data_IF_792565934084
#
_entry.id   IF_792565934084
#
_cell.length_a   1.000
_cell.length_b   1.000
_cell.length_c   1.000
_cell.angle_alpha   90.00
_cell.angle_beta   90.00
_cell.angle_gamma   90.00
#
_symmetry.space_group_name_H-M   'P 1'
#
loop_
_entity.id
_entity.type
_entity.pdbx_description
1 polymer ?
#
# COMPACT_ATOMS: atom_id res chain seq x y z
N UNK A 1 14.32 18.83 6.65
CA UNK A 1 13.56 16.85 6.80
C UNK A 1 12.62 17.30 5.15
N UNK A 2 12.97 16.46 4.43
CA UNK A 2 12.34 15.85 2.89
C UNK A 2 10.79 16.15 3.38
N UNK A 3 10.34 16.20 4.33
CA UNK A 3 7.95 15.57 4.38
C UNK A 3 8.11 16.82 5.27
N UNK A 4 8.79 17.65 4.98
CA UNK A 4 8.43 18.91 6.49
C UNK A 4 7.59 19.34 5.99
N UNK A 5 6.15 19.47 6.62
CA UNK A 5 4.70 20.32 6.51
C UNK A 5 4.19 19.63 5.60
N UNK A 6 4.41 18.39 5.36
CA UNK A 6 3.35 17.62 4.46
C UNK A 6 2.48 16.44 5.52
N UNK A 7 1.53 16.29 5.12
CA UNK A 7 0.60 15.44 5.86
C UNK A 7 0.32 14.30 4.92
N UNK A 8 0.48 13.18 5.56
CA UNK A 8 0.39 11.67 5.06
C UNK A 8 -0.54 10.84 5.73
N UNK A 9 -1.44 10.12 4.67
CA UNK A 9 -2.42 9.16 5.54
C UNK A 9 -1.63 7.92 4.97
N UNK A 10 -1.69 6.74 5.43
CA UNK A 10 -1.38 5.17 5.24
C UNK A 10 -2.12 4.40 5.45
N UNK A 11 -3.31 3.73 4.63
CA UNK A 11 -4.04 2.93 5.34
C UNK A 11 -3.34 1.24 5.88
N UNK A 12 -3.97 0.58 6.32
CA UNK A 12 -2.91 -0.40 6.83
C UNK A 12 -1.46 0.08 7.92
N UNK A 13 -1.40 0.91 8.59
CA UNK A 13 -0.79 1.76 9.05
C UNK A 13 -0.21 1.08 10.25
N UNK A 14 -1.11 0.32 11.13
CA UNK A 14 -1.12 0.02 12.45
C UNK A 14 -0.19 -1.62 11.84
N UNK A 15 0.69 -2.14 11.20
CA UNK A 15 1.88 -3.26 10.91
C UNK A 15 2.01 -3.17 10.09
N UNK A 16 3.22 -4.09 9.84
CA UNK A 16 3.91 -4.77 8.57
C UNK A 16 4.04 -3.06 7.65
N UNK A 17 4.55 -3.23 6.77
CA UNK A 17 4.87 -2.78 5.40
C UNK A 17 4.24 -1.07 6.03
N UNK A 18 2.68 -0.97 5.93
CA UNK A 18 2.25 0.16 6.16
C UNK A 18 3.00 0.75 7.70
N UNK A 19 3.11 0.25 8.37
CA UNK A 19 3.91 0.65 9.55
C UNK A 19 5.66 1.16 9.17
N UNK A 20 6.17 0.39 8.43
CA UNK A 20 7.64 1.03 8.39
C UNK A 20 7.53 2.15 7.62
N UNK A 21 6.05 2.06 6.42
CA UNK A 21 6.46 3.58 5.81
C UNK A 21 5.91 4.44 6.63
N UNK A 22 5.42 4.07 7.52
CA UNK A 22 5.12 5.19 8.68
C UNK A 22 6.24 5.64 9.57
N UNK A 23 7.03 5.02 9.65
CA UNK A 23 8.15 5.16 10.36
C UNK A 23 9.25 6.24 9.25
N UNK A 24 9.30 5.90 8.26
CA UNK A 24 9.90 6.50 6.96
C UNK A 24 9.55 8.13 7.43
N UNK A 25 7.95 7.91 7.43
CA UNK A 25 7.62 9.37 6.60
C UNK A 25 8.12 10.78 7.82
N UNK A 26 7.55 9.80 9.25
CA UNK A 26 7.65 10.33 10.14
C UNK A 26 9.23 11.03 11.08
N UNK A 27 10.12 9.91 10.51
CA UNK A 27 11.57 10.32 10.42
C UNK A 27 12.14 11.46 9.53
N UNK A 28 11.57 11.54 8.44
CA UNK A 28 11.78 12.45 7.49
C UNK A 28 10.81 13.55 7.46
N UNK A 29 9.87 14.27 8.46
CA UNK A 29 9.28 15.32 9.25
C UNK A 29 8.05 15.09 8.62
N UNK A 30 7.40 14.47 8.08
CA UNK A 30 5.80 14.45 7.71
C UNK A 30 4.94 14.21 9.33
N UNK A 31 3.58 14.65 8.97
CA UNK A 31 2.76 14.61 9.97
C UNK A 31 2.15 13.07 9.33
N UNK A 32 1.86 12.19 10.07
CA UNK A 32 1.44 11.14 9.49
C UNK A 32 -0.41 10.32 10.31
N UNK A 33 -0.82 10.11 9.18
CA UNK A 33 -2.34 9.75 9.74
C UNK A 33 -2.26 7.96 9.04
N UNK A 34 -2.56 6.84 9.85
CA UNK A 34 -2.64 5.78 10.01
C UNK A 34 -4.83 5.55 10.16
N UNK A 35 -4.68 4.61 9.10
CA UNK A 35 -6.09 4.43 8.96
C UNK A 35 -6.06 2.79 9.22
N UNK A 36 -6.85 1.51 9.28
CA UNK A 36 -7.24 0.57 9.43
C UNK A 36 -8.24 -0.04 10.64
N UNK A 37 -8.90 -1.12 10.32
CA UNK A 37 -9.91 -1.36 10.92
C UNK A 37 -10.15 -2.26 12.37
N UNK A 38 -8.58 -2.28 12.76
CA UNK A 38 -8.37 -2.78 14.33
C UNK A 38 -8.13 -1.85 14.84
N UNK A 39 -8.84 -1.42 16.09
CA UNK A 39 -8.46 0.12 16.76
C UNK A 39 -7.16 -0.27 17.77
N UNK A 40 -7.47 -1.21 18.16
CA UNK A 40 -5.99 -1.86 19.31
C UNK A 40 -4.60 -1.97 18.62
N UNK A 41 -4.83 -2.46 17.20
CA UNK A 41 -3.24 -1.93 16.58
C UNK A 41 -3.28 -0.44 16.46
N UNK A 42 -4.13 0.05 15.89
CA UNK A 42 -3.71 1.36 15.60
C UNK A 42 -3.34 2.19 16.23
N UNK A 43 -4.03 2.09 17.81
CA UNK A 43 -3.60 2.82 19.50
C UNK A 43 -2.11 2.19 18.97
N UNK A 44 -1.72 0.95 19.61
CA UNK A 44 -0.11 0.49 19.66
C UNK A 44 0.79 0.78 18.66
N UNK A 45 0.51 1.06 17.61
CA UNK A 45 1.43 1.81 16.69
C UNK A 45 1.46 3.02 16.60
N UNK A 46 0.28 3.75 17.07
CA UNK A 46 -0.13 5.31 17.11
C UNK A 46 1.15 5.98 18.23
N UNK A 47 1.22 5.26 19.12
CA UNK A 47 1.70 5.44 20.62
C UNK A 47 3.67 5.03 20.27
N UNK A 48 4.11 4.19 19.19
CA UNK A 48 5.11 4.09 19.42
C UNK A 48 5.27 5.13 18.27
N UNK A 49 4.46 5.46 17.26
CA UNK A 49 5.30 6.30 16.12
C UNK A 49 5.12 7.59 16.83
N UNK A 50 3.97 8.08 17.70
CA UNK A 50 4.37 9.88 17.75
C UNK A 50 5.64 9.44 18.47
N UNK A 51 6.19 8.84 19.31
CA UNK A 51 7.50 9.07 19.79
C UNK A 51 8.88 9.69 18.44
N UNK A 52 8.35 9.41 17.18
CA UNK A 52 8.93 10.07 16.15
C UNK A 52 8.76 10.96 15.60
N UNK A 53 7.24 11.65 15.74
CA UNK A 53 6.51 12.64 15.16
C UNK A 53 5.48 12.69 15.29
N UNK A 54 4.55 13.33 14.52
CA UNK A 54 2.70 13.98 15.31
C UNK A 54 2.27 12.57 14.43
N UNK A 55 1.76 11.86 14.84
CA UNK A 55 0.87 10.56 14.11
C UNK A 55 -0.30 10.35 14.99
N UNK A 56 -1.54 10.67 14.16
CA UNK A 56 -2.55 10.42 14.62
C UNK A 56 -3.57 9.31 13.80
N UNK A 57 -4.17 8.63 14.55
CA UNK A 57 -5.43 7.35 13.67
C UNK A 57 -6.44 8.27 13.74
N UNK A 58 -7.73 6.63 12.99
CA UNK A 58 -8.78 6.62 12.56
C UNK A 58 -9.40 5.31 12.26
N UNK A 59 -10.09 4.88 13.05
CA UNK A 59 -10.59 3.61 12.34
C UNK A 59 -11.44 3.89 11.56
N UNK A 60 -11.02 3.26 10.06
CA UNK A 60 -11.92 3.18 8.99
C UNK A 60 -11.75 1.79 7.93
N UNK A 61 -13.02 1.01 7.87
CA UNK A 61 -12.82 0.13 6.99
C UNK A 61 -13.15 0.61 5.25
N UNK A 62 -12.02 0.85 4.39
CA UNK A 62 -11.88 0.89 3.17
C UNK A 62 -12.69 0.86 1.94
N UNK A 63 -14.01 -0.52 2.73
CA UNK A 63 -14.65 -0.79 1.84
C UNK A 63 -15.92 0.52 2.16
N UNK A 64 -15.98 1.52 2.87
CA UNK A 64 -17.19 1.62 3.37
C UNK A 64 -16.73 2.86 3.08
N UNK A 65 -17.54 3.71 1.82
CA UNK A 65 -17.40 5.14 1.26
C UNK A 65 -17.62 6.02 2.73
N UNK A 66 -18.77 5.79 3.68
CA UNK A 66 -19.03 6.57 4.56
C UNK A 66 -18.04 6.84 5.74
N UNK A 67 -17.40 5.46 6.08
CA UNK A 67 -16.19 6.30 6.51
C UNK A 67 -14.63 6.20 6.03
N UNK A 68 -14.80 6.38 4.92
CA UNK A 68 -13.93 6.89 4.22
C UNK A 68 -14.09 8.19 4.47
N UNK A 69 -15.42 8.90 3.81
CA UNK A 69 -15.83 10.42 3.97
C UNK A 69 -15.44 10.72 5.33
N UNK A 70 -15.63 10.29 6.91
CA UNK A 70 -15.63 10.54 8.31
C UNK A 70 -13.69 10.36 8.56
N UNK A 71 -12.65 9.84 7.96
CA UNK A 71 -11.54 9.98 7.87
C UNK A 71 -11.26 11.43 7.00
N UNK A 72 -11.39 11.88 5.63
CA UNK A 72 -10.97 12.83 4.89
C UNK A 72 -11.54 13.73 5.72
N UNK A 73 -13.38 14.22 6.36
CA UNK A 73 -13.54 14.89 7.82
C UNK A 73 -12.52 15.03 8.87
N UNK A 74 -12.18 14.14 8.98
CA UNK A 74 -11.23 14.11 10.72
C UNK A 74 -9.69 14.66 9.78
N UNK A 75 -9.24 13.92 8.66
CA UNK A 75 -7.73 14.84 8.47
C UNK A 75 -8.07 16.47 8.24
N UNK A 76 -9.04 16.72 7.63
CA UNK A 76 -9.86 18.02 7.50
C UNK A 76 -9.26 19.20 8.86
N UNK A 77 -10.26 18.27 9.78
CA UNK A 77 -10.50 18.98 10.55
C UNK A 77 -8.86 19.45 11.18
N UNK A 78 -7.83 18.15 11.28
CA UNK A 78 -6.69 18.12 12.23
C UNK A 78 -5.48 18.58 11.65
N UNK A 79 -5.94 18.79 10.17
CA UNK A 79 -4.57 19.19 9.12
C UNK A 79 -4.84 20.03 8.29
N UNK A 80 -6.37 20.35 7.76
CA UNK A 80 -6.67 20.83 6.62
C UNK A 80 -6.06 20.76 5.08
N UNK A 81 -5.06 19.83 5.38
CA UNK A 81 -4.71 19.78 3.64
C UNK A 81 -4.27 18.03 4.45
N UNK A 82 -4.33 17.01 2.84
CA UNK A 82 -3.24 15.81 2.56
C UNK A 82 -2.26 16.28 1.10
N UNK A 83 -1.52 15.56 1.74
CA UNK A 83 0.12 15.62 0.42
C UNK A 83 0.05 14.51 0.08
N UNK A 84 -0.27 13.10 0.84
CA UNK A 84 0.94 12.10 0.60
C UNK A 84 -0.39 11.01 0.97
N UNK A 85 -0.96 10.12 -0.08
CA UNK A 85 -1.73 9.00 0.30
C UNK A 85 -1.03 7.59 -0.28
N UNK A 86 -1.08 6.64 0.91
CA UNK A 86 -0.85 5.31 1.03
C UNK A 86 -1.69 4.55 0.87
N UNK A 87 -2.24 3.96 -0.23
CA UNK A 87 -2.62 2.68 -0.72
C UNK A 87 -2.16 1.32 0.34
N UNK A 88 -2.28 0.71 1.00
CA UNK A 88 -1.50 -0.57 1.89
C UNK A 88 -2.55 -1.36 2.28
N UNK A 89 -3.34 -0.53 2.84
CA UNK A 89 -4.32 -1.48 3.01
C UNK A 89 -5.01 -2.67 1.87
N UNK A 90 -4.69 -4.17 2.62
CA UNK A 90 -5.18 -5.18 1.51
C UNK A 90 -5.13 -6.83 2.61
N UNK A 91 -5.63 -7.28 2.02
CA UNK A 91 -6.01 -8.83 2.47
C UNK A 91 -5.88 -9.95 1.36
N UNK A 92 -5.44 -11.31 1.66
CA UNK A 92 -5.50 -12.28 0.70
C UNK A 92 -5.46 -13.59 1.45
N UNK A 93 -6.05 -14.29 1.02
CA UNK A 93 -5.66 -16.22 1.51
C UNK A 93 -5.38 -16.80 0.19
N UNK A 94 -4.55 -18.09 0.32
CA UNK A 94 -4.66 -19.26 -0.27
C UNK A 94 -5.63 -19.91 -1.06
N UNK A 95 -5.99 -20.29 -2.23
CA UNK A 95 -7.10 -20.50 -2.42
C UNK A 95 -7.11 -21.41 -3.60
N UNK A 96 -6.94 -22.77 -4.71
CA UNK A 96 -6.97 -23.17 -5.81
C UNK A 96 -8.53 -22.17 -6.64
N UNK A 97 -8.36 -21.97 -7.69
CA UNK A 97 -9.12 -21.35 -8.34
C UNK A 97 -10.38 -22.53 -8.78
N UNK A 98 -10.87 -23.13 -8.98
CA UNK A 98 -11.73 -24.32 -8.71
C UNK A 98 -12.07 -24.58 -7.16
N UNK A 99 -11.68 -24.00 -6.27
CA UNK A 99 -12.08 -23.93 -4.58
C UNK A 99 -12.62 -22.41 -4.31
N UNK A 100 -12.32 -21.84 -5.01
CA UNK A 100 -12.67 -20.25 -4.68
C UNK A 100 -13.88 -19.95 -4.91
N UNK A 101 -14.44 -19.58 -3.56
CA UNK A 101 -15.77 -19.70 -3.29
C UNK A 101 -15.98 -18.56 -3.70
N UNK A 102 -17.57 -17.74 -4.02
CA UNK A 102 -17.96 -16.42 -4.34
C UNK A 102 -17.43 -15.76 -3.40
N UNK A 103 -17.78 -15.85 -2.28
CA UNK A 103 -17.83 -15.07 -1.11
C UNK A 103 -16.52 -14.70 -0.60
N UNK A 104 -15.33 -15.30 -1.25
CA UNK A 104 -14.04 -15.20 -1.03
C UNK A 104 -13.54 -14.47 -1.82
N UNK A 105 -13.84 -14.77 -3.62
CA UNK A 105 -13.80 -13.85 -3.84
C UNK A 105 -13.63 -12.46 -4.00
N UNK A 106 -15.25 -12.09 -3.97
CA UNK A 106 -15.95 -10.68 -3.64
C UNK A 106 -15.18 -10.31 -2.55
N UNK A 107 -14.95 -11.16 -1.21
CA UNK A 107 -14.28 -10.25 -0.09
C UNK A 107 -12.81 -9.84 -0.54
N UNK A 108 -12.01 -10.21 -1.66
CA UNK A 108 -10.88 -10.05 -1.91
C UNK A 108 -10.50 -8.55 -2.95
N UNK A 109 -11.62 -8.74 -4.10
CA UNK A 109 -12.13 -8.08 -4.69
C UNK A 109 -12.26 -6.71 -4.15
N UNK A 110 -13.24 -6.54 -3.31
CA UNK A 110 -13.77 -5.49 -2.32
C UNK A 110 -12.65 -5.10 -1.62
N UNK A 111 -12.06 -5.67 -0.94
CA UNK A 111 -10.95 -4.88 -0.26
C UNK A 111 -10.13 -4.48 -0.64
N UNK A 112 -9.20 -5.39 -1.79
CA UNK A 112 -7.92 -4.86 -2.54
C UNK A 112 -7.93 -4.05 -3.76
N UNK A 113 -9.19 -4.20 -4.72
CA UNK A 113 -9.76 -3.09 -5.79
C UNK A 113 -10.87 -1.93 -5.41
N UNK A 114 -11.58 -2.00 -4.67
CA UNK A 114 -12.79 -1.80 -4.66
C UNK A 114 -12.26 -0.47 -3.35
N UNK A 115 -11.61 -1.03 -2.74
CA UNK A 115 -11.36 -0.48 -1.32
C UNK A 115 -10.29 0.77 -1.55
N UNK A 116 -9.18 0.36 -2.79
CA UNK A 116 -8.84 1.72 -3.09
C UNK A 116 -8.94 2.25 -4.01
N UNK A 117 -9.70 1.63 -4.71
CA UNK A 117 -10.74 2.81 -5.89
C UNK A 117 -11.30 3.83 -5.04
N UNK A 118 -12.51 3.38 -4.05
CA UNK A 118 -12.89 4.45 -3.50
C UNK A 118 -12.12 5.21 -2.43
N UNK A 119 -10.99 5.14 -1.44
CA UNK A 119 -10.12 5.80 -0.91
C UNK A 119 -9.33 6.40 -1.96
N UNK A 120 -9.06 6.24 -2.96
CA UNK A 120 -8.32 6.97 -4.03
C UNK A 120 -8.98 8.06 -4.46
N UNK A 121 -10.33 7.86 -4.89
CA UNK A 121 -11.10 8.84 -5.31
C UNK A 121 -11.69 10.09 -4.36
N UNK A 122 -12.13 9.16 -3.38
CA UNK A 122 -12.42 10.64 -2.41
C UNK A 122 -11.56 11.13 -1.74
N UNK A 123 -10.58 10.80 -1.44
CA UNK A 123 -8.90 11.88 -0.90
C UNK A 123 -8.35 12.74 -2.19
N UNK A 124 -8.88 12.32 -3.42
CA UNK A 124 -8.48 12.35 -4.38
C UNK A 124 -9.43 13.79 -4.68
N UNK A 125 -10.91 13.85 -4.52
CA UNK A 125 -11.34 14.80 -4.36
C UNK A 125 -11.65 16.16 -3.46
N UNK A 126 -11.79 15.29 -2.14
CA UNK A 126 -11.47 15.84 -1.09
C UNK A 126 -10.35 16.61 -0.87
N UNK A 127 -9.02 16.56 -1.34
CA UNK A 127 -7.85 17.02 -1.25
C UNK A 127 -7.07 17.52 -2.34
N UNK A 128 -6.19 16.72 -3.03
CA UNK A 128 -6.00 16.31 -4.10
C UNK A 128 -6.16 17.41 -5.71
N UNK A 129 -7.38 17.26 -5.92
CA UNK A 129 -8.07 17.87 -6.20
C UNK A 129 -7.56 19.88 -6.87
N UNK A 130 -8.60 19.79 -5.87
CA UNK A 130 -8.82 21.32 -4.82
C UNK A 130 -7.43 21.57 -4.94
N UNK A 131 -6.39 21.27 -4.34
CA UNK A 131 -5.09 21.98 -4.14
C UNK A 131 -4.15 21.54 -5.08
N UNK A 132 -4.49 21.23 -6.36
CA UNK A 132 -3.81 20.57 -7.78
C UNK A 132 -2.52 20.36 -7.35
N UNK A 133 -2.37 19.50 -6.19
CA UNK A 133 -0.88 18.87 -5.94
C UNK A 133 -1.41 17.26 -5.12
N UNK A 134 -0.94 16.70 -5.43
CA UNK A 134 -1.06 15.20 -4.22
C UNK A 134 0.29 14.18 -5.15
N UNK A 135 0.34 13.17 -3.95
CA UNK A 135 1.01 11.97 -4.44
C UNK A 135 0.83 10.36 -3.89
N UNK A 136 -0.35 10.07 -4.42
CA UNK A 136 -0.60 8.72 -4.95
C UNK A 136 0.21 7.21 -4.62
N UNK A 137 0.38 6.79 -3.92
CA UNK A 137 1.13 5.56 -3.67
C UNK A 137 0.25 3.99 -3.57
N UNK A 138 0.42 3.42 -4.42
CA UNK A 138 -0.48 1.66 -4.07
C UNK A 138 0.56 0.70 -4.02
N UNK A 139 0.03 0.16 -2.81
CA UNK A 139 0.87 -1.17 -2.63
C UNK A 139 0.37 -2.45 -3.21
N UNK A 140 1.00 -2.50 -4.35
CA UNK A 140 0.20 -4.15 -4.94
C UNK A 140 1.09 -5.35 -4.29
N UNK A 141 1.28 -6.39 -4.93
CA UNK A 141 1.87 -7.91 -5.28
C UNK A 141 2.55 -8.00 -6.07
N UNK A 142 3.27 -8.32 -6.27
CA UNK A 142 4.36 -9.27 -7.43
C UNK A 142 3.46 -10.33 -8.26
N UNK A 143 2.72 -9.22 -9.72
CA UNK A 143 1.39 -9.79 -10.10
C UNK A 143 2.27 -10.17 -12.08
N UNK A 144 3.89 -10.03 -11.78
CA UNK A 144 4.22 -10.10 -13.19
C UNK A 144 4.30 -11.66 -14.04
N UNK A 145 4.23 -12.82 -13.45
CA UNK A 145 3.78 -13.86 -13.55
C UNK A 145 2.59 -14.43 -13.29
N UNK A 146 1.08 -13.53 -12.99
CA UNK A 146 0.37 -13.98 -12.28
C UNK A 146 0.77 -14.57 -11.06
N UNK A 147 -0.78 -14.77 -10.10
CA UNK A 147 -0.14 -15.40 -9.02
C UNK A 147 -1.63 -16.46 -8.30
N UNK A 148 -0.52 -17.16 -9.37
CA UNK A 148 -1.13 -18.82 -8.90
C UNK A 148 -1.63 -19.44 -6.86
N UNK A 149 -2.65 -19.72 -7.18
CA UNK A 149 -3.19 -20.14 -5.86
C UNK A 149 -3.79 -18.64 -5.17
N UNK A 150 -3.89 -17.75 -6.00
CA UNK A 150 -4.54 -16.73 -5.19
C UNK A 150 -5.44 -15.68 -6.37
N UNK A 151 -5.82 -16.43 -7.18
CA UNK A 151 -6.82 -15.69 -8.57
C UNK A 151 -7.19 -14.31 -8.17
N UNK A 152 -8.28 -13.96 -7.10
CA UNK A 152 -8.68 -12.98 -6.53
C UNK A 152 -7.69 -11.79 -6.94
N UNK A 153 -6.55 -12.18 -5.96
CA UNK A 153 -5.62 -11.56 -5.54
C UNK A 153 -4.57 -10.57 -6.60
N UNK A 154 -4.31 -11.99 -7.76
CA UNK A 154 -3.99 -11.22 -9.12
C UNK A 154 -4.59 -10.05 -10.02
N UNK A 155 -6.43 -10.87 -9.49
CA UNK A 155 -6.94 -10.10 -10.79
C UNK A 155 -7.49 -8.46 -9.68
N UNK A 156 -7.47 -8.16 -8.47
CA UNK A 156 -7.72 -7.52 -7.65
C UNK A 156 -6.14 -6.28 -7.85
N UNK A 157 -4.92 -7.23 -7.64
CA UNK A 157 -4.01 -6.14 -7.95
C UNK A 157 -3.67 -5.41 -9.41
N UNK A 158 -3.80 -6.48 -10.22
CA UNK A 158 -3.58 -6.33 -11.77
C UNK A 158 -4.46 -4.91 -12.39
N UNK A 159 -5.78 -4.89 -11.24
CA UNK A 159 -6.53 -3.66 -11.57
C UNK A 159 -6.04 -2.60 -11.34
N UNK A 160 -5.35 -2.74 -9.46
CA UNK A 160 -4.47 -1.60 -9.18
C UNK A 160 -3.70 -1.26 -10.02
N UNK A 161 -2.83 -2.02 -10.55
CA UNK A 161 -1.65 -1.71 -11.54
C UNK A 161 -2.46 -0.71 -12.81
N UNK A 162 -3.53 -1.20 -13.49
CA UNK A 162 -4.14 -0.34 -14.80
C UNK A 162 -4.65 0.64 -14.33
N UNK A 163 -5.66 1.01 -12.49
CA UNK A 163 -5.74 1.98 -12.08
C UNK A 163 -4.90 3.07 -12.38
N UNK A 164 -3.64 3.05 -11.42
CA UNK A 164 -2.07 3.38 -11.55
C UNK A 164 -1.76 4.28 -12.85
N UNK A 165 -1.86 3.63 -13.63
CA UNK A 165 -1.66 3.99 -15.00
C UNK A 165 -2.71 4.97 -15.72
N UNK A 166 -4.03 4.78 -14.96
CA UNK A 166 -4.96 5.58 -16.02
C UNK A 166 -5.13 6.70 -15.75
N UNK A 167 -5.10 7.07 -13.56
CA UNK A 167 -5.20 7.93 -12.89
C UNK A 167 -4.24 9.02 -13.30
N UNK A 168 -2.80 8.21 -13.34
CA UNK A 168 -1.50 9.25 -13.58
C UNK A 168 -1.62 10.21 -14.96
N UNK A 169 -2.42 9.30 -15.95
CA UNK A 169 -2.53 10.71 -16.96
C UNK A 169 -3.97 11.19 -17.16
N UNK A 170 -4.79 10.55 -15.79
CA UNK A 170 -6.19 11.85 -16.39
C UNK A 170 -5.90 12.55 -15.03
N UNK A 171 -4.80 12.68 -14.41
CA UNK A 171 -4.84 13.78 -13.08
C UNK A 171 -3.66 14.27 -12.93
N UNK A 172 -2.76 14.61 -14.17
CA UNK A 172 -1.14 14.88 -14.24
C UNK A 172 -2.05 16.48 -14.52
N UNK A 173 -2.88 16.76 -14.96
CA UNK A 173 -3.57 17.84 -15.20
C UNK A 173 -3.75 18.70 -13.90
N UNK A 174 -4.02 17.82 -12.77
CA UNK A 174 -4.04 18.63 -11.23
C UNK A 174 -2.43 18.70 -10.35
N UNK A 175 -1.39 18.14 -11.29
CA UNK A 175 -0.31 17.86 -10.79
C UNK A 175 0.41 16.67 -9.48
N UNK A 176 -1.04 15.77 -9.86
CA UNK A 176 -0.90 14.14 -9.13
C UNK A 176 -0.16 13.52 -9.47
N UNK A 177 0.99 13.07 -8.66
CA UNK A 177 2.03 11.52 -8.85
C UNK A 177 0.74 10.96 -8.69
N UNK A 178 0.94 9.65 -9.38
CA UNK A 178 0.48 8.23 -8.62
C UNK A 178 1.37 7.15 -9.51
N UNK A 179 1.93 6.37 -8.61
CA UNK A 179 2.65 5.24 -8.48
C UNK A 179 2.27 3.94 -7.60
N UNK A 180 3.09 2.46 -8.01
CA UNK A 180 2.77 1.34 -7.38
C UNK A 180 4.03 0.88 -6.93
N UNK A 181 4.24 0.60 -5.71
CA UNK A 181 5.17 -0.65 -5.55
C UNK A 181 4.67 -1.97 -5.69
N UNK A 182 4.99 -2.38 -5.62
CA UNK A 182 4.84 -4.03 -6.15
C UNK A 182 6.33 -5.09 -5.22
N UNK A 183 5.92 -5.40 -4.05
CA UNK A 183 6.35 -6.25 -3.30
C UNK A 183 6.41 -8.07 -3.53
N UNK A 184 7.81 -8.43 -3.12
CA UNK A 184 7.44 -9.74 -3.51
C UNK A 184 7.14 -10.46 -2.32
N UNK A 185 8.69 -11.70 -1.65
CA UNK A 185 7.56 -12.39 -0.40
C UNK A 185 8.73 -11.24 0.67
N UNK A 186 7.81 -10.82 1.72
CA UNK A 186 8.49 -9.75 2.96
C UNK A 186 8.04 -10.06 3.87
N UNK A 187 9.27 -10.50 4.73
CA UNK A 187 9.03 -10.61 6.45
C UNK A 187 7.86 -9.78 6.73
N UNK A 188 7.08 -10.06 7.37
CA UNK A 188 6.11 -9.06 7.78
C UNK A 188 5.29 -10.16 9.02
N UNK A 189 4.37 -9.19 9.50
CA UNK A 189 3.04 -10.11 10.16
C UNK A 189 2.12 -10.77 9.49
N UNK A 190 1.86 -10.16 8.18
CA UNK A 190 0.91 -10.57 6.91
C UNK A 190 1.81 -12.36 6.67
N UNK A 191 2.62 -12.96 7.53
CA UNK A 191 3.26 -14.62 6.48
C UNK A 191 2.66 -14.99 7.85
N UNK A 192 2.06 -14.79 8.80
CA UNK A 192 1.51 -15.11 10.11
C UNK A 192 0.03 -16.13 9.30
N UNK A 193 -0.93 -15.47 8.45
CA UNK A 193 -1.51 -15.91 7.25
C UNK A 193 -1.56 -17.02 7.28
N UNK A 194 0.05 -17.41 6.98
CA UNK A 194 -0.19 -18.49 5.81
C UNK A 194 0.00 -19.73 6.74
N UNK A 195 -0.04 -20.92 6.34
CA UNK A 195 0.09 -22.51 6.38
C UNK A 195 1.67 -22.30 6.93
N UNK A 196 2.32 -22.61 7.78
CA UNK A 196 4.40 -22.89 7.78
C UNK A 196 4.86 -23.74 7.09
N UNK A 197 3.85 -24.97 6.01
CA UNK A 197 4.55 -25.49 5.16
C UNK A 197 4.35 -25.03 4.10
N UNK A 198 3.84 -23.92 3.80
CA UNK A 198 4.02 -23.12 2.51
C UNK A 198 5.10 -21.59 2.45
N UNK A 199 5.51 -21.30 4.19
CA UNK A 199 6.62 -20.68 4.22
C UNK A 199 7.83 -21.47 3.75
N UNK A 200 8.03 -22.28 4.13
CA UNK A 200 9.39 -23.63 3.91
C UNK A 200 9.77 -23.32 2.39
N UNK A 201 10.85 -23.04 2.60
CA UNK A 201 11.81 -23.08 0.90
C UNK A 201 11.49 -21.87 0.36
N UNK A 202 10.43 -20.84 0.91
CA UNK A 202 10.14 -19.88 0.27
C UNK A 202 11.88 -18.47 -0.47
N UNK A 203 12.70 -18.79 0.44
CA UNK A 203 13.70 -18.11 0.63
C UNK A 203 14.33 -18.41 -1.06
N UNK A 204 14.77 -19.98 -1.24
CA UNK A 204 15.17 -20.30 -2.05
C UNK A 204 14.68 -20.45 -3.94
N UNK A 205 13.10 -19.94 -3.49
CA UNK A 205 12.86 -19.50 -4.61
C UNK A 205 13.40 -17.90 -5.30
N UNK A 206 13.85 -17.01 -4.33
CA UNK A 206 14.07 -15.95 -4.11
C UNK A 206 15.87 -15.53 -4.86
N UNK A 207 16.12 -15.16 -6.71
CA UNK A 207 17.29 -15.04 -6.60
C UNK A 207 18.34 -14.86 -5.80
N UNK A 208 17.59 -13.72 -4.87
CA UNK A 208 18.59 -13.20 -3.54
C UNK A 208 19.04 -13.38 -2.44
N UNK A 209 18.13 -14.85 -2.38
CA UNK A 209 18.45 -16.38 -1.59
C UNK A 209 17.53 -15.71 -0.59
N UNK A 210 16.68 -14.92 0.37
CA UNK A 210 16.19 -14.12 1.17
C UNK A 210 14.94 -13.44 0.90
N UNK A 211 13.94 -13.38 1.97
CA UNK A 211 12.60 -12.71 1.97
C UNK A 211 13.23 -10.84 1.94
N UNK A 212 12.35 -9.89 1.55
CA UNK A 212 12.72 -9.02 1.81
C UNK A 212 11.87 -8.39 3.39
N UNK A 213 12.53 -7.60 3.47
CA UNK A 213 12.22 -7.07 4.86
C UNK A 213 11.08 -5.56 4.76
N UNK A 214 10.37 -5.07 5.49
CA UNK A 214 9.49 -3.88 5.51
C UNK A 214 9.80 -2.71 4.74
N UNK A 215 10.99 -2.55 6.05
CA UNK A 215 12.08 -1.41 5.42
C UNK A 215 12.59 -1.22 4.22
N UNK A 216 12.74 -2.92 3.67
CA UNK A 216 13.28 -2.12 2.03
C UNK A 216 11.86 -1.67 1.49
N UNK A 217 10.54 -2.08 1.66
CA UNK A 217 9.74 -1.39 0.87
C UNK A 217 9.39 -0.41 1.03
N UNK A 218 9.62 0.05 2.65
CA UNK A 218 9.57 1.32 2.75
C UNK A 218 10.34 2.09 2.69
N UNK A 219 11.80 2.44 2.03
CA UNK A 219 12.58 3.08 1.87
C UNK A 219 12.32 3.62 0.21
N UNK A 220 11.80 2.29 -0.54
CA UNK A 220 11.17 2.61 -1.78
C UNK A 220 10.19 3.54 -2.00
N UNK A 221 8.96 3.36 -1.05
CA UNK A 221 7.87 4.16 -0.66
C UNK A 221 8.12 5.71 -0.39
N UNK A 222 9.20 5.73 0.46
CA UNK A 222 9.45 7.04 0.90
C UNK A 222 9.64 7.72 -0.33
N UNK A 223 10.90 7.21 -1.12
CA UNK A 223 11.49 7.61 -2.23
C UNK A 223 10.31 8.21 -3.40
N UNK A 224 9.53 7.41 -3.45
CA UNK A 224 8.56 7.61 -4.80
C UNK A 224 7.43 8.74 -4.24
N UNK A 225 7.55 8.50 -2.98
CA UNK A 225 6.26 10.15 -2.30
C UNK A 225 7.10 11.23 -2.57
N UNK A 226 8.55 11.75 -2.28
CA UNK A 226 9.14 12.33 -2.51
C UNK A 226 9.23 13.12 -3.15
N UNK A 227 9.85 14.45 -3.07
CA UNK A 227 10.13 15.66 -4.37
C UNK A 227 11.21 15.00 -5.17
N UNK A 228 11.96 14.22 -4.50
CA UNK A 228 12.88 13.50 -5.89
C UNK A 228 12.80 13.11 -6.88
N UNK A 229 11.10 12.37 -6.45
CA UNK A 229 10.63 11.16 -7.63
C UNK A 229 9.71 12.10 -8.56
N UNK A 230 9.74 13.72 -8.81
CA UNK A 230 8.81 14.35 -8.91
C UNK A 230 8.50 14.24 -10.75
N UNK A 231 9.53 13.63 -11.39
CA UNK A 231 9.39 12.99 -13.03
C UNK A 231 8.86 11.50 -13.12
N UNK A 232 8.36 10.48 -11.77
CA UNK A 232 7.78 9.52 -11.53
C UNK A 232 6.71 9.61 -11.40
N UNK A 233 5.58 9.17 -12.72
CA UNK A 233 4.22 8.70 -12.40
C UNK A 233 3.77 8.05 -13.06
N UNK A 234 2.63 6.75 -12.67
CA UNK A 234 2.02 5.57 -13.58
C UNK A 234 3.06 4.48 -13.86
N UNK A 235 4.28 4.58 -12.82
CA UNK A 235 4.99 3.23 -12.53
C UNK A 235 4.77 2.12 -11.31
N UNK A 236 4.67 1.05 -11.89
CA UNK A 236 4.82 0.27 -10.66
C UNK A 236 6.56 -0.80 -10.32
N UNK A 237 6.81 -0.12 -9.51
CA UNK A 237 8.21 -0.52 -9.10
C UNK A 237 8.15 -1.98 -8.68
N UNK A 238 8.93 -2.70 -8.86
CA UNK A 238 9.24 -4.35 -7.88
C UNK A 238 10.23 -4.02 -7.05
N UNK A 239 9.73 -4.63 -5.67
CA UNK A 239 10.54 -4.81 -4.84
C UNK A 239 10.40 -6.71 -3.95
N UNK A 240 11.62 -7.24 -5.25
CA UNK A 240 10.96 -8.38 -5.21
C UNK A 240 12.46 -9.38 -5.04
N UNK A 241 13.39 -8.82 -4.57
CA UNK A 241 14.75 -9.63 -4.73
C UNK A 241 15.20 -10.46 -5.93
N UNK A 242 14.11 -10.56 -7.51
CA UNK A 242 14.88 -10.76 -8.66
C UNK A 242 13.31 -11.83 -9.00
N UNK A 243 12.84 -12.08 -8.00
CA UNK A 243 11.48 -13.18 -7.84
C UNK A 243 10.62 -12.73 -9.09
N UNK A 244 10.55 -12.20 -9.77
CA UNK A 244 9.73 -12.22 -10.93
C UNK A 244 11.01 -12.58 -12.36
N UNK A 245 11.95 -12.04 -12.01
CA UNK A 245 12.88 -12.92 -13.36
C UNK A 245 12.90 -14.15 -13.16
N UNK A 246 13.34 -14.85 -12.20
CA UNK A 246 13.32 -15.74 -11.68
C UNK A 246 12.75 -17.02 -12.62
N UNK A 247 12.80 -17.65 -13.81
CA UNK A 247 12.25 -18.80 -14.55
C UNK A 247 13.03 -20.19 -14.53
N UNK A 248 12.68 -21.36 -14.11
CA UNK A 248 13.73 -22.39 -14.13
C UNK A 248 14.00 -22.98 -15.67
N UNK A 249 14.40 -22.19 -16.00
CA UNK A 249 15.07 -22.17 -17.94
C UNK A 249 16.18 -23.58 -17.87
N UNK A 250 17.04 -22.65 -16.52
CA UNK A 250 18.50 -23.52 -16.41
C UNK A 250 18.70 -22.82 -14.72
N UNK A 251 19.25 -24.28 -14.33
CA UNK A 251 20.49 -24.76 -13.19
C UNK A 251 21.43 -23.79 -13.03
N UNK A 252 21.82 -22.37 -12.79
CA UNK A 252 23.01 -21.68 -12.93
C UNK A 252 23.51 -21.83 -11.69
#
# INVERSE_FOLDING_TARGET
>A
NVFDQQVALITGGGSGIGYAIAVQLLQAGARVFIAGRKEEKLQKAQESLSLLGQCDYKVCDIRDTEQIRNLAAFIQEKAGRLDILVNNAGGQFPSLAEDMAEKGWNAVINNNLNGTWYMTQIMANAFFIPQKRGTILNIIVNIYRGVPGMAHTGAARAGVDNLTKTLAVEWSKYNIRINAVAPGIIQSSGLENYPPEMLNGLAETIPMGRLGSTDEVAWLCAFLVSPYAAYITGETVYVDGGQRLHGQQFQL
#
